data_IF_848641042162
#
_entry.id   IF_848641042162
#
_cell.length_a   1.000
_cell.length_b   1.000
_cell.length_c   1.000
_cell.angle_alpha   90.00
_cell.angle_beta   90.00
_cell.angle_gamma   90.00
#
_symmetry.space_group_name_H-M   'P 1'
#
loop_
_entity.id
_entity.type
_entity.pdbx_description
1 polymer ?
#
# COMPACT_ATOMS: atom_id res chain seq x y z
N UNK A 1 -19.15 -91.05 -19.03
CA UNK A 1 -20.30 -89.68 -18.35
C UNK A 1 -19.37 -89.47 -17.54
N UNK A 2 -19.33 -89.46 -16.33
CA UNK A 2 -18.56 -88.54 -15.00
C UNK A 2 -17.73 -87.93 -15.58
N UNK A 3 -16.43 -88.20 -16.09
CA UNK A 3 -15.26 -86.94 -16.54
C UNK A 3 -15.74 -85.70 -17.66
N UNK A 4 -16.99 -86.19 -18.19
CA UNK A 4 -17.45 -85.17 -19.61
C UNK A 4 -18.60 -83.99 -18.65
N UNK A 5 -19.12 -84.49 -17.17
CA UNK A 5 -19.63 -83.57 -16.64
C UNK A 5 -18.81 -82.82 -15.93
N UNK A 6 -17.86 -83.64 -15.11
CA UNK A 6 -16.81 -82.56 -14.23
C UNK A 6 -16.39 -81.46 -15.30
N UNK A 7 -15.77 -81.95 -16.23
CA UNK A 7 -15.07 -81.25 -17.36
C UNK A 7 -16.40 -79.56 -17.40
N UNK A 8 -17.28 -80.34 -17.69
CA UNK A 8 -18.46 -79.22 -18.28
C UNK A 8 -18.50 -78.54 -16.55
N UNK A 9 -19.08 -78.78 -15.68
CA UNK A 9 -18.69 -77.61 -14.73
C UNK A 9 -17.62 -77.00 -14.31
N UNK A 10 -16.29 -77.38 -14.73
CA UNK A 10 -15.69 -76.81 -14.84
C UNK A 10 -15.36 -75.43 -15.28
N UNK A 11 -16.32 -75.74 -17.11
CA UNK A 11 -15.94 -74.80 -18.02
C UNK A 11 -16.75 -73.64 -17.55
N UNK A 12 -17.86 -73.54 -16.96
CA UNK A 12 -19.38 -72.76 -16.70
C UNK A 12 -18.75 -72.40 -14.74
N UNK A 13 -17.83 -72.85 -13.97
CA UNK A 13 -16.49 -71.66 -13.41
C UNK A 13 -15.86 -70.81 -14.06
N UNK A 14 -14.73 -71.11 -14.99
CA UNK A 14 -14.06 -70.35 -15.40
C UNK A 14 -15.17 -69.73 -16.05
N UNK A 15 -16.38 -69.98 -17.19
CA UNK A 15 -16.51 -68.88 -17.26
C UNK A 15 -17.32 -67.54 -16.47
N UNK A 16 -17.66 -68.10 -15.50
CA UNK A 16 -18.21 -67.40 -14.46
C UNK A 16 -17.06 -66.46 -13.69
N UNK A 17 -16.17 -67.01 -13.96
CA UNK A 17 -14.92 -66.04 -13.22
C UNK A 17 -14.70 -65.27 -14.24
N UNK A 18 -14.67 -65.59 -16.00
CA UNK A 18 -14.08 -64.67 -17.04
C UNK A 18 -15.30 -63.37 -16.71
N UNK A 19 -15.97 -63.73 -16.73
CA UNK A 19 -17.55 -62.67 -16.76
C UNK A 19 -17.14 -61.57 -15.44
N UNK A 20 -17.05 -62.02 -14.12
CA UNK A 20 -16.81 -61.32 -13.42
C UNK A 20 -15.35 -60.03 -13.91
N UNK A 21 -14.08 -61.25 -14.06
CA UNK A 21 -13.23 -60.26 -14.23
C UNK A 21 -13.74 -59.16 -15.28
N UNK A 22 -14.18 -59.12 -16.39
CA UNK A 22 -14.87 -58.38 -17.18
C UNK A 22 -15.00 -57.41 -16.84
N UNK A 23 -16.13 -57.43 -15.58
CA UNK A 23 -16.94 -56.57 -15.21
C UNK A 23 -16.33 -55.61 -14.21
N UNK A 24 -15.33 -56.62 -13.55
CA UNK A 24 -14.15 -55.66 -13.02
C UNK A 24 -13.35 -54.65 -13.40
N UNK A 25 -12.90 -54.99 -14.79
CA UNK A 25 -11.72 -54.42 -15.61
C UNK A 25 -13.32 -53.30 -16.46
N UNK A 26 -14.13 -53.51 -16.68
CA UNK A 26 -15.02 -51.87 -16.92
C UNK A 26 -15.30 -50.53 -16.11
N UNK A 27 -15.73 -51.88 -14.73
CA UNK A 27 -15.59 -51.09 -13.74
C UNK A 27 -14.32 -49.85 -13.50
N UNK A 28 -13.10 -50.46 -13.01
CA UNK A 28 -12.08 -49.96 -13.18
C UNK A 28 -11.44 -49.14 -14.71
N UNK A 29 -12.47 -49.48 -15.41
CA UNK A 29 -12.17 -48.57 -16.87
C UNK A 29 -13.05 -46.91 -17.07
N UNK A 30 -13.81 -47.25 -16.00
CA UNK A 30 -15.15 -46.15 -15.84
C UNK A 30 -14.25 -45.05 -14.40
N UNK A 31 -13.54 -45.86 -13.65
CA UNK A 31 -13.37 -44.97 -13.09
C UNK A 31 -11.91 -44.19 -13.25
N UNK A 32 -10.99 -44.66 -14.05
CA UNK A 32 -10.12 -44.20 -14.84
C UNK A 32 -10.36 -43.07 -15.48
N UNK A 33 -11.51 -42.97 -16.23
CA UNK A 33 -12.19 -41.88 -17.11
C UNK A 33 -12.90 -40.80 -16.19
N UNK A 34 -12.64 -41.30 -15.37
CA UNK A 34 -13.72 -40.05 -14.08
C UNK A 34 -12.44 -39.44 -13.49
N UNK A 35 -11.16 -40.09 -13.25
CA UNK A 35 -9.78 -39.65 -12.56
C UNK A 35 -9.11 -38.53 -13.83
N UNK A 36 -9.28 -38.90 -14.95
CA UNK A 36 -9.05 -38.34 -15.97
C UNK A 36 -9.43 -36.83 -16.12
N UNK A 37 -10.71 -37.26 -16.50
CA UNK A 37 -11.59 -35.98 -16.75
C UNK A 37 -11.11 -34.77 -14.83
N UNK A 38 -11.58 -35.44 -14.07
CA UNK A 38 -10.88 -35.04 -13.11
C UNK A 38 -9.33 -34.06 -12.75
N UNK A 39 -8.95 -34.66 -13.57
CA UNK A 39 -6.98 -33.99 -13.14
C UNK A 39 -7.50 -33.35 -14.56
N UNK A 40 -7.99 -32.92 -15.65
CA UNK A 40 -8.21 -32.07 -16.91
C UNK A 40 -8.79 -30.85 -16.54
N UNK A 41 -9.92 -31.11 -15.04
CA UNK A 41 -10.46 -29.32 -14.48
C UNK A 41 -9.31 -29.15 -13.93
N UNK A 42 -9.02 -30.09 -13.05
CA UNK A 42 -7.64 -29.61 -12.13
C UNK A 42 -6.78 -28.72 -12.68
N UNK A 43 -6.14 -28.95 -13.95
CA UNK A 43 -5.39 -28.39 -14.63
C UNK A 43 -5.99 -27.49 -15.39
N UNK A 44 -6.87 -26.94 -15.84
CA UNK A 44 -7.60 -25.95 -16.65
C UNK A 44 -7.99 -24.74 -15.21
N UNK A 45 -8.16 -25.45 -14.17
CA UNK A 45 -8.59 -24.41 -13.19
C UNK A 45 -7.41 -23.87 -12.90
N UNK A 46 -5.96 -24.75 -12.61
CA UNK A 46 -4.63 -24.37 -12.32
C UNK A 46 -4.34 -22.90 -13.34
N UNK A 47 -4.03 -23.43 -14.08
CA UNK A 47 -3.77 -22.61 -15.88
C UNK A 47 -3.98 -20.90 -15.69
N UNK A 48 -5.63 -21.37 -15.23
CA UNK A 48 -6.72 -19.61 -14.92
C UNK A 48 -6.14 -19.08 -13.89
N UNK A 49 -5.84 -20.06 -12.70
CA UNK A 49 -5.45 -18.98 -11.51
C UNK A 49 -3.68 -18.34 -11.83
N UNK A 50 -2.76 -19.00 -12.68
CA UNK A 50 -1.76 -18.88 -12.89
C UNK A 50 -1.89 -17.77 -13.79
N UNK A 51 -2.33 -17.46 -14.53
CA UNK A 51 -2.81 -16.32 -15.14
C UNK A 51 -3.37 -15.38 -14.94
N UNK A 52 -4.41 -15.22 -13.90
CA UNK A 52 -4.82 -14.26 -12.84
C UNK A 52 -4.11 -13.66 -11.50
N UNK A 53 -2.78 -14.53 -11.41
CA UNK A 53 -1.49 -14.22 -10.75
C UNK A 53 -0.65 -13.78 -11.34
N UNK A 54 -0.49 -13.42 -12.23
CA UNK A 54 0.79 -13.19 -13.15
C UNK A 54 0.18 -11.62 -14.02
N UNK A 55 -0.76 -11.96 -14.08
CA UNK A 55 -1.39 -10.30 -14.90
C UNK A 55 -1.52 -9.28 -13.44
N UNK A 56 -1.98 -9.99 -12.04
CA UNK A 56 -2.14 -9.19 -10.90
C UNK A 56 -0.38 -8.85 -10.22
N UNK A 57 0.72 -9.94 -10.43
CA UNK A 57 1.84 -9.35 -10.16
C UNK A 57 2.32 -8.17 -11.04
N UNK A 58 1.66 -8.19 -12.35
CA UNK A 58 2.31 -7.30 -13.10
C UNK A 58 1.65 -5.75 -13.23
N UNK A 59 0.16 -6.06 -12.77
CA UNK A 59 -0.20 -4.32 -12.19
C UNK A 59 0.50 -4.20 -11.02
N UNK A 60 1.08 -4.98 -10.04
CA UNK A 60 1.53 -4.73 -8.79
C UNK A 60 2.78 -4.15 -9.03
N UNK A 61 3.36 -4.35 -9.90
CA UNK A 61 5.08 -3.81 -10.33
C UNK A 61 5.14 -2.68 -10.47
N UNK A 62 3.77 -2.63 -11.77
CA UNK A 62 3.95 -1.18 -12.04
C UNK A 62 3.52 -0.04 -11.54
N UNK A 63 2.39 -0.29 -10.24
CA UNK A 63 2.25 0.69 -9.69
C UNK A 63 3.30 0.80 -8.69
N UNK A 64 4.13 0.26 -8.09
CA UNK A 64 5.70 0.12 -6.95
C UNK A 64 6.26 0.82 -7.71
N UNK A 65 6.25 0.70 -9.31
CA UNK A 65 7.13 1.69 -10.12
C UNK A 65 6.78 3.38 -10.27
N UNK A 66 5.35 3.48 -10.40
CA UNK A 66 5.05 4.82 -10.09
C UNK A 66 5.06 5.39 -9.15
N UNK A 67 5.13 4.76 -7.63
CA UNK A 67 4.82 5.03 -6.85
C UNK A 67 6.43 5.85 -5.97
N UNK A 68 7.29 4.70 -6.99
CA UNK A 68 8.76 4.85 -6.40
C UNK A 68 9.26 6.68 -7.50
N UNK A 69 8.92 5.98 -8.07
CA UNK A 69 8.95 7.32 -9.16
C UNK A 69 8.59 8.72 -8.89
N UNK A 70 7.50 8.82 -8.31
CA UNK A 70 6.61 10.13 -7.77
C UNK A 70 6.98 10.14 -6.33
N UNK A 71 8.11 9.31 -5.26
CA UNK A 71 8.36 9.52 -4.49
C UNK A 71 9.53 10.16 -4.59
N UNK A 72 10.57 9.65 -5.25
CA UNK A 72 12.03 10.15 -5.41
C UNK A 72 11.97 11.79 -6.50
N UNK A 73 10.79 11.86 -7.37
CA UNK A 73 10.46 13.53 -7.67
C UNK A 73 9.93 14.22 -6.87
N UNK A 74 9.28 14.00 -5.98
CA UNK A 74 8.56 14.88 -4.90
C UNK A 74 10.31 15.08 -4.09
N UNK A 75 11.09 14.06 -3.44
CA UNK A 75 12.30 14.53 -2.66
C UNK A 75 13.34 15.40 -3.70
N UNK A 76 13.12 14.82 -4.71
CA UNK A 76 14.09 16.17 -5.71
C UNK A 76 14.02 17.13 -6.00
N UNK A 77 12.28 17.42 -5.85
CA UNK A 77 11.49 18.83 -5.69
C UNK A 77 11.78 19.74 -4.69
N UNK A 78 10.93 19.31 -3.59
CA UNK A 78 11.53 19.13 -1.96
C UNK A 78 13.01 20.48 -2.06
N UNK A 79 14.34 19.41 -2.33
CA UNK A 79 15.45 19.95 -2.53
C UNK A 79 15.57 21.52 -2.97
N UNK A 80 15.20 21.19 -4.19
CA UNK A 80 15.50 22.59 -5.40
C UNK A 80 14.58 23.23 -4.62
N UNK A 81 13.33 23.07 -3.93
CA UNK A 81 12.60 24.42 -3.58
C UNK A 81 13.26 25.18 -2.44
N UNK A 82 13.57 24.15 -1.64
CA UNK A 82 14.14 24.43 -0.20
C UNK A 82 15.40 25.83 -0.55
N UNK A 83 15.99 24.89 -1.68
CA UNK A 83 17.27 26.09 -2.36
C UNK A 83 16.88 27.41 -2.29
N UNK A 84 15.55 27.77 -3.23
CA UNK A 84 15.03 28.52 -3.66
C UNK A 84 14.58 29.54 -2.98
N UNK A 85 13.64 28.85 -2.11
CA UNK A 85 13.05 29.03 -1.06
C UNK A 85 13.66 30.51 0.04
N UNK A 86 14.67 29.29 0.64
CA UNK A 86 15.62 29.77 1.91
C UNK A 86 16.23 31.28 1.64
N UNK A 87 16.43 31.54 0.66
CA UNK A 87 16.97 33.11 0.55
C UNK A 87 15.56 33.98 0.93
N UNK A 88 14.68 33.84 0.39
CA UNK A 88 12.99 34.81 1.22
C UNK A 88 12.87 34.16 2.48
N UNK A 89 13.08 32.90 2.79
CA UNK A 89 12.83 32.90 4.26
C UNK A 89 13.59 33.57 5.55
N UNK A 90 14.88 33.68 5.20
CA UNK A 90 15.72 33.79 6.06
C UNK A 90 16.13 35.55 6.35
N UNK A 91 15.34 35.71 5.02
CA UNK A 91 15.37 37.74 4.76
C UNK A 91 14.07 38.19 5.78
N UNK A 92 13.19 37.72 6.18
CA UNK A 92 12.04 38.48 7.13
C UNK A 92 12.12 37.90 8.13
N UNK A 93 12.23 38.72 9.47
CA UNK A 93 11.86 38.52 10.59
C UNK A 93 10.59 37.59 11.35
N UNK A 94 9.92 37.81 10.31
CA UNK A 94 8.43 36.92 10.41
C UNK A 94 8.13 35.63 10.49
N UNK A 95 9.44 34.88 10.24
CA UNK A 95 9.16 33.47 10.40
C UNK A 95 9.37 32.61 11.82
N UNK A 96 10.35 33.30 12.60
CA UNK A 96 10.12 33.18 14.17
C UNK A 96 10.82 31.65 14.31
N UNK A 97 11.21 31.14 15.29
CA UNK A 97 12.36 29.86 15.43
C UNK A 97 11.62 28.82 14.64
N UNK A 98 11.93 28.28 13.58
CA UNK A 98 10.93 27.20 12.75
C UNK A 98 11.78 25.70 13.33
N UNK A 99 12.63 25.45 14.33
CA UNK A 99 13.17 24.14 15.41
C UNK A 99 12.03 23.71 15.87
N UNK A 100 11.34 24.18 16.42
CA UNK A 100 10.35 23.67 17.22
C UNK A 100 8.53 23.43 16.61
N UNK A 101 8.52 22.08 15.99
CA UNK A 101 6.85 22.39 15.68
C UNK A 101 5.88 21.68 16.17
N UNK A 102 4.92 22.16 16.24
CA UNK A 102 3.58 21.29 16.96
C UNK A 102 3.01 20.81 16.58
N UNK A 103 2.17 19.83 17.09
CA UNK A 103 1.38 18.77 16.61
C UNK A 103 0.59 19.41 15.12
N UNK A 104 0.32 18.53 14.29
CA UNK A 104 -0.73 19.25 13.10
C UNK A 104 -1.40 18.98 13.22
N UNK A 105 -2.66 18.28 14.53
CA UNK A 105 -3.98 17.87 14.73
C UNK A 105 -4.16 17.75 15.77
N UNK A 106 -5.10 17.87 16.42
CA UNK A 106 -5.50 17.30 17.56
C UNK A 106 -6.33 16.11 17.58
N UNK A 107 -6.38 15.56 19.07
CA UNK A 107 -7.29 14.38 19.20
C UNK A 107 -7.07 13.06 18.53
N UNK A 108 -5.97 13.00 17.48
CA UNK A 108 -5.87 11.78 16.80
C UNK A 108 -4.77 10.57 17.31
N UNK A 109 -5.15 9.73 17.26
CA UNK A 109 -4.26 8.16 17.84
C UNK A 109 -3.31 8.15 16.63
N UNK A 110 -1.90 7.90 17.40
CA UNK A 110 -0.61 7.34 16.71
C UNK A 110 -0.94 6.03 16.13
N UNK A 111 -1.18 5.76 14.56
CA UNK A 111 -1.15 4.33 14.52
C UNK A 111 -0.48 3.70 13.79
N UNK A 112 1.08 4.87 13.10
CA UNK A 112 2.48 4.09 12.77
C UNK A 112 3.38 5.12 12.96
N UNK A 113 4.40 4.46 12.97
CA UNK A 113 5.85 5.39 13.64
C UNK A 113 6.81 5.48 12.28
N UNK A 114 7.35 6.19 12.64
CA UNK A 114 8.50 6.48 11.33
C UNK A 114 9.40 5.18 11.61
N UNK A 115 9.77 5.02 10.06
CA UNK A 115 10.22 3.42 9.82
C UNK A 115 9.39 2.31 11.01
N UNK A 116 8.51 2.28 10.67
CA UNK A 116 7.62 1.45 11.51
C UNK A 116 7.84 0.18 10.89
N UNK A 117 7.96 -1.22 11.89
CA UNK A 117 8.62 -2.38 11.14
C UNK A 117 6.94 -3.16 10.49
N UNK A 118 5.75 -2.77 11.04
CA UNK A 118 4.45 -3.26 10.98
C UNK A 118 4.01 -2.64 10.00
N UNK A 119 4.37 -1.27 9.74
CA UNK A 119 3.64 -0.39 8.24
C UNK A 119 2.87 -1.45 7.03
N UNK A 120 1.74 -1.32 6.69
CA UNK A 120 1.40 -2.18 5.75
C UNK A 120 1.72 -1.77 4.80
N UNK A 121 2.30 -0.64 4.02
CA UNK A 121 3.36 -0.48 2.89
C UNK A 121 4.63 -1.06 2.88
N UNK A 122 5.59 -1.36 3.93
CA UNK A 122 6.94 -1.16 4.44
C UNK A 122 7.29 -2.21 2.78
N UNK A 123 6.56 -3.57 2.74
CA UNK A 123 7.12 -3.82 1.46
C UNK A 123 7.66 -2.79 0.36
N UNK A 124 6.88 -1.96 -0.23
CA UNK A 124 7.07 -0.83 -0.84
C UNK A 124 8.24 0.13 -1.17
N UNK A 125 8.05 0.28 0.55
CA UNK A 125 9.15 1.99 0.65
C UNK A 125 8.69 1.81 2.57
N UNK A 126 10.16 2.31 3.23
CA UNK A 126 10.16 2.28 4.44
C UNK A 126 9.42 3.67 4.55
N UNK A 127 8.39 3.71 5.85
CA UNK A 127 7.46 4.69 6.28
C UNK A 127 8.41 5.49 6.40
N UNK A 128 8.29 6.74 6.33
CA UNK A 128 9.13 8.02 6.10
C UNK A 128 7.81 9.50 6.89
N UNK A 129 7.18 8.86 7.54
CA UNK A 129 6.62 10.14 8.57
C UNK A 129 6.20 9.64 9.46
N UNK A 130 4.95 9.89 10.46
CA UNK A 130 4.20 9.40 11.27
C UNK A 130 2.80 9.56 10.81
N UNK A 131 1.37 8.28 11.52
CA UNK A 131 0.48 8.17 10.81
C UNK A 131 -0.49 8.49 11.90
N UNK A 132 -1.41 9.59 11.94
CA UNK A 132 -2.41 9.32 13.39
C UNK A 132 -3.58 9.21 12.39
N UNK A 133 -4.65 8.47 13.02
CA UNK A 133 -6.09 8.17 12.67
C UNK A 133 -6.66 9.26 13.12
N UNK A 134 -7.44 9.45 12.00
CA UNK A 134 -8.57 10.82 12.64
C UNK A 134 -9.82 10.67 11.41
N UNK A 135 -10.75 11.01 11.84
CA UNK A 135 -12.12 11.08 11.34
C UNK A 135 -11.77 11.69 10.49
N UNK A 136 -12.06 11.48 8.81
CA UNK A 136 -12.22 12.35 7.67
C UNK A 136 -12.82 13.59 8.33
N UNK A 137 -12.31 15.09 7.52
CA UNK A 137 -12.91 16.17 7.94
C UNK A 137 -12.49 16.84 8.81
N UNK A 138 -11.29 16.38 9.82
CA UNK A 138 -10.72 17.08 10.64
C UNK A 138 -9.73 17.88 10.10
N UNK A 139 -9.95 19.22 10.69
CA UNK A 139 -9.11 20.50 10.57
C UNK A 139 -7.30 20.34 10.37
N UNK A 140 -6.19 19.99 9.54
CA UNK A 140 -5.40 20.22 10.01
C UNK A 140 -4.20 21.49 9.37
N UNK A 141 -3.31 21.71 10.47
CA UNK A 141 -2.74 23.08 10.96
C UNK A 141 -1.57 22.81 10.28
N UNK A 142 -0.72 24.47 9.63
CA UNK A 142 1.02 24.27 9.59
C UNK A 142 1.37 24.16 11.38
N UNK A 143 2.47 22.95 11.33
CA UNK A 143 3.49 23.03 12.59
C UNK A 143 3.70 24.02 12.54
N UNK A 144 4.73 24.43 11.77
CA UNK A 144 5.54 25.66 12.17
C UNK A 144 5.06 26.99 10.87
N UNK A 145 5.65 28.08 11.19
CA UNK A 145 5.24 29.07 10.08
C UNK A 145 6.49 28.60 9.12
N UNK A 146 6.09 28.94 7.53
CA UNK A 146 6.71 28.75 6.18
C UNK A 146 6.06 29.51 5.18
N UNK A 147 6.16 29.20 3.75
CA UNK A 147 5.86 29.03 2.43
C UNK A 147 5.35 27.75 2.24
N UNK A 148 4.21 27.56 1.40
CA UNK A 148 3.82 26.61 0.51
C UNK A 148 4.32 26.24 -0.99
N UNK A 149 5.46 25.38 -0.56
CA UNK A 149 5.88 25.04 -1.47
C UNK A 149 4.84 23.97 -2.70
N UNK A 150 4.24 23.30 -2.25
CA UNK A 150 3.48 22.66 -3.22
C UNK A 150 2.02 22.77 -2.78
N UNK A 151 0.40 22.42 -3.40
CA UNK A 151 -0.26 21.96 -2.74
C UNK A 151 -1.49 21.16 -3.87
N UNK A 152 -1.31 19.94 -4.10
CA UNK A 152 -1.69 19.24 -5.00
C UNK A 152 -1.85 17.79 -4.82
N UNK A 153 -2.44 17.09 -6.04
CA UNK A 153 -2.81 15.87 -5.76
C UNK A 153 -1.75 14.81 -6.39
N UNK A 154 -1.04 13.34 -5.93
CA UNK A 154 -0.72 12.19 -6.15
C UNK A 154 -0.99 10.65 -5.76
N UNK A 155 -0.21 9.60 -6.53
CA UNK A 155 -0.87 8.27 -6.35
C UNK A 155 -0.27 8.32 -5.43
N UNK A 156 0.71 8.26 -4.53
CA UNK A 156 1.21 7.86 -3.33
C UNK A 156 0.12 8.65 -1.96
N UNK A 157 0.79 9.97 -1.96
CA UNK A 157 0.60 10.96 -1.05
C UNK A 157 -1.15 11.61 -0.84
N UNK A 158 -1.86 11.20 -2.22
CA UNK A 158 -2.56 11.60 -2.77
C UNK A 158 -3.08 13.07 -2.18
N UNK A 159 -4.43 14.21 -1.57
CA UNK A 159 -4.02 15.27 -1.44
C UNK A 159 -2.91 15.52 -0.38
N UNK A 160 -2.32 16.42 -0.95
CA UNK A 160 -1.05 17.26 0.05
C UNK A 160 -0.36 18.23 0.05
N UNK A 161 -0.04 18.69 1.05
CA UNK A 161 0.62 20.07 0.85
C UNK A 161 2.20 20.03 1.51
N UNK A 162 3.29 20.70 0.96
CA UNK A 162 4.12 20.79 1.61
C UNK A 162 4.62 21.93 1.96
N UNK A 163 5.28 22.33 3.14
CA UNK A 163 5.67 23.44 3.53
C UNK A 163 7.02 23.93 4.00
N UNK A 164 7.83 24.81 3.37
CA UNK A 164 9.31 25.36 4.03
C UNK A 164 9.17 26.23 4.71
N UNK A 165 10.36 25.90 5.50
CA UNK A 165 10.70 26.32 6.83
C UNK A 165 11.62 26.74 7.08
N UNK A 166 12.21 28.11 7.85
CA UNK A 166 13.57 27.95 8.15
C UNK A 166 14.42 26.99 8.71
N UNK A 167 15.97 26.73 8.62
CA UNK A 167 16.66 25.88 9.48
C UNK A 167 16.68 24.84 8.35
N UNK A 168 16.28 24.90 7.13
CA UNK A 168 16.77 23.90 6.12
C UNK A 168 15.45 22.45 6.20
N UNK A 169 14.03 22.94 7.10
CA UNK A 169 13.11 22.09 7.25
C UNK A 169 12.60 22.15 6.58
N UNK A 170 11.65 21.02 6.32
CA UNK A 170 10.20 21.25 5.42
C UNK A 170 9.11 20.10 5.93
N UNK A 171 7.84 20.15 5.90
CA UNK A 171 6.64 19.68 6.82
C UNK A 171 5.76 19.25 5.30
N UNK A 172 5.34 17.78 5.29
CA UNK A 172 4.44 16.99 4.53
C UNK A 172 3.42 16.56 4.94
N UNK A 173 2.34 17.12 4.36
CA UNK A 173 1.26 16.44 4.91
C UNK A 173 -0.20 15.75 4.10
N UNK A 174 -0.55 14.75 4.02
CA UNK A 174 -0.84 13.48 2.93
C UNK A 174 -2.04 12.91 3.56
N UNK A 175 -2.47 12.54 2.32
CA UNK A 175 -3.91 11.71 2.91
C UNK A 175 -5.21 13.00 2.84
N UNK A 176 -5.03 14.14 2.50
CA UNK A 176 -5.93 14.92 2.83
C UNK A 176 -7.59 14.79 2.35
N UNK A 177 -8.34 15.02 2.42
CA UNK A 177 -9.93 15.02 1.60
C UNK A 177 -9.86 16.57 0.82
N UNK A 178 -9.06 17.70 1.48
CA UNK A 178 -9.06 18.81 0.86
C UNK A 178 -8.01 19.44 1.33
N UNK A 179 -7.84 20.54 0.42
CA UNK A 179 -6.38 21.51 0.19
C UNK A 179 -7.11 22.99 0.70
N UNK A 180 -6.43 23.77 1.20
CA UNK A 180 -7.30 25.27 1.90
C UNK A 180 -6.21 26.35 1.74
N UNK A 181 -5.06 26.07 1.11
CA UNK A 181 -4.17 26.59 0.74
C UNK A 181 -3.20 26.77 -0.23
N UNK A 182 -2.38 27.59 -1.32
CA UNK A 182 -2.00 27.58 -2.12
C UNK A 182 -0.69 27.86 -2.67
N UNK A 183 0.41 26.78 -3.45
CA UNK A 183 1.76 27.29 -3.71
C UNK A 183 2.04 29.04 -3.41
N UNK A 184 2.90 29.33 -3.11
CA UNK A 184 3.71 30.77 -2.68
C UNK A 184 2.83 31.53 -1.43
N UNK A 185 2.11 30.57 -1.10
CA UNK A 185 1.68 31.39 0.33
C UNK A 185 2.42 30.90 1.23
N UNK A 186 2.16 32.52 2.09
CA UNK A 186 2.76 31.86 3.30
C UNK A 186 1.99 31.59 4.49
N UNK A 187 1.96 30.58 5.52
CA UNK A 187 1.56 30.05 6.49
C UNK A 187 1.85 30.22 8.13
N UNK A 188 0.99 31.10 8.98
CA UNK A 188 1.56 30.79 10.47
C UNK A 188 1.34 29.43 11.14
N UNK A 189 1.83 29.17 12.19
CA UNK A 189 2.08 28.22 12.73
C UNK A 189 0.41 27.87 13.08
N UNK A 190 -0.30 27.21 13.37
CA UNK A 190 -1.62 26.69 13.23
C UNK A 190 -2.32 26.97 12.40
N UNK A 191 -2.13 27.62 11.51
CA UNK A 191 -3.13 28.05 10.32
C UNK A 191 -3.82 26.73 9.61
N UNK A 192 -4.95 26.76 9.31
CA UNK A 192 -5.50 25.21 8.82
C UNK A 192 -5.41 26.10 7.19
N UNK A 193 -4.86 23.98 6.69
CA UNK A 193 -3.67 24.13 5.85
C UNK A 193 -4.76 23.24 4.65
N UNK A 194 -5.65 22.06 5.64
CA UNK A 194 -6.28 21.39 4.73
C UNK A 194 -7.29 20.38 5.80
N UNK A 195 -7.58 19.66 5.70
CA UNK A 195 -8.58 18.96 5.96
C UNK A 195 -8.29 16.63 5.76
N UNK A 196 -8.51 16.35 6.87
CA UNK A 196 -7.55 14.81 7.13
C UNK A 196 -8.81 14.11 6.06
N UNK A 197 -8.45 12.78 5.36
CA UNK A 197 -8.73 12.48 4.54
C UNK A 197 -8.57 11.09 4.75
N UNK A 198 -8.80 10.20 3.09
CA UNK A 198 -8.38 8.80 2.60
C UNK A 198 -8.38 9.00 1.52
N UNK A 199 -6.86 9.89 0.72
CA UNK A 199 -6.89 10.05 -0.48
C UNK A 199 -5.44 9.74 -1.14
N UNK A 200 -5.34 8.80 -1.90
CA UNK A 200 -3.48 8.17 -2.22
C UNK A 200 -3.79 6.40 -1.68
N UNK A 201 -2.68 6.09 -1.46
CA UNK A 201 -2.42 5.33 -1.19
C UNK A 201 -2.84 4.93 0.38
N UNK A 202 -3.73 4.67 0.95
CA UNK A 202 -4.36 4.89 2.31
C UNK A 202 -5.30 3.11 2.63
N UNK A 203 -4.87 3.22 3.82
CA UNK A 203 -5.63 1.86 3.82
C UNK A 203 -6.95 2.02 4.72
N UNK A 204 -7.12 3.92 5.25
CA UNK A 204 -8.35 4.41 6.29
C UNK A 204 -8.29 5.73 6.40
N UNK A 205 -8.72 6.50 6.51
CA UNK A 205 -8.97 7.86 7.34
C UNK A 205 -7.99 8.49 8.18
N UNK A 206 -6.64 8.75 8.00
CA UNK A 206 -5.29 9.35 8.71
C UNK A 206 -4.99 10.87 8.25
N UNK A 207 -4.44 11.65 9.00
CA UNK A 207 -3.02 12.44 8.35
C UNK A 207 -2.08 11.51 8.03
N UNK A 208 -0.55 11.63 7.31
CA UNK A 208 0.57 11.27 7.47
C UNK A 208 1.33 12.44 6.85
N UNK A 209 2.05 12.69 8.03
CA UNK A 209 2.95 13.59 8.46
C UNK A 209 4.22 13.80 8.56
N UNK A 210 5.02 14.01 7.61
CA UNK A 210 6.30 14.21 7.69
C UNK A 210 7.74 15.81 8.21
N UNK A 211 8.04 15.58 8.78
CA UNK A 211 8.95 16.43 9.05
C UNK A 211 10.46 15.88 8.25
N UNK A 212 11.59 16.75 7.08
CA UNK A 212 12.48 16.69 6.28
C UNK A 212 13.39 17.57 7.06
N UNK A 213 14.86 17.36 7.28
CA UNK A 213 15.66 18.14 7.32
C UNK A 213 16.44 18.36 6.30
N UNK A 214 17.07 18.72 5.11
CA UNK A 214 17.66 18.91 3.99
C UNK A 214 16.96 17.63 3.24
N UNK A 215 15.42 17.73 2.94
CA UNK A 215 14.86 17.10 1.87
C UNK A 215 15.10 15.48 2.21
N UNK A 216 15.76 15.45 3.34
CA UNK A 216 15.61 13.54 3.93
C UNK A 216 14.72 13.69 5.23
N UNK A 217 13.54 12.78 5.25
CA UNK A 217 12.58 12.47 6.59
C UNK A 217 13.50 12.10 7.20
N UNK A 218 12.79 12.87 8.63
CA UNK A 218 13.70 12.15 9.81
C UNK A 218 12.05 12.13 10.48
N UNK A 219 12.32 10.96 12.09
CA UNK A 219 11.64 11.04 13.12
C UNK A 219 10.54 12.17 13.29
N UNK A 220 9.44 12.91 12.92
CA UNK A 220 8.97 13.72 13.90
C UNK A 220 8.50 13.97 14.93
N UNK A 221 8.19 12.88 15.50
CA UNK A 221 8.35 12.30 17.38
C UNK A 221 9.69 13.09 17.89
N UNK A 222 10.92 13.43 17.43
CA UNK A 222 12.07 13.93 17.72
C UNK A 222 12.17 15.20 18.03
N UNK A 223 11.28 16.39 17.44
CA UNK A 223 11.06 17.61 16.70
C UNK A 223 9.26 18.18 17.23
N UNK A 224 8.59 17.59 17.53
CA UNK A 224 7.23 18.03 18.03
C UNK A 224 7.41 18.35 20.01
N UNK A 225 6.81 19.31 19.70
CA UNK A 225 6.98 19.92 21.16
C UNK A 225 5.23 19.55 21.81
N UNK A 226 5.31 19.03 22.94
CA UNK A 226 3.81 19.01 23.85
C UNK A 226 3.83 20.37 23.70
N UNK A 227 2.19 20.43 23.69
CA UNK A 227 1.74 21.87 24.21
C UNK A 227 0.91 22.14 25.33
#
# INVERSE_FOLDING_TARGET
VEETKQTRVRLEEDRAEQENHLEDLLALQDELEQQLASLDDKQSAKEVLLIATQESESEYRVLLSEVRQERAAITSAITSLQLELQGRIDQSDEYGDASLFTSPQSGGILTAFFHDPTYPFRHLFEHSGVDWGLSSGTPIVAAAPGIVAWARSGNSYGNYVIIIHQGGFSTLYAHLSSISVAPDQFVSRGQVIGYSGNTGLSTGPHLHFEIRLNGIPVDPLAYLIDD
#
